data_IF_659670009332
#
_entry.id   IF_659670009332
#
_cell.length_a   1.000
_cell.length_b   1.000
_cell.length_c   1.000
_cell.angle_alpha   90.00
_cell.angle_beta   90.00
_cell.angle_gamma   90.00
#
_symmetry.space_group_name_H-M   'P 1'
#
loop_
_entity.id
_entity.type
_entity.pdbx_description
1 polymer ?
#
# COMPACT_ATOMS: atom_id res chain seq x y z
N UNK A 1 -2.69 -19.11 5.69
CA UNK A 1 -2.59 -18.26 4.85
C UNK A 1 -3.15 -17.16 4.27
N UNK A 2 -4.58 -17.27 3.94
CA UNK A 2 -6.01 -16.05 3.71
C UNK A 2 -5.73 -15.26 4.39
N UNK A 3 -4.97 -14.95 5.23
CA UNK A 3 -4.57 -14.02 6.39
C UNK A 3 -4.03 -12.91 5.41
N UNK A 4 -2.55 -13.71 5.34
CA UNK A 4 -0.81 -12.97 5.11
C UNK A 4 -1.59 -12.42 3.26
N UNK A 5 -2.08 -13.05 2.85
CA UNK A 5 -2.69 -12.00 1.63
C UNK A 5 -3.88 -11.06 1.57
N UNK A 6 -4.39 -11.32 2.34
CA UNK A 6 -5.56 -10.28 3.01
C UNK A 6 -5.26 -8.99 3.82
N UNK A 7 -3.88 -8.79 3.86
CA UNK A 7 -2.89 -7.92 4.59
C UNK A 7 -2.20 -7.28 3.33
N UNK A 8 -1.72 -7.72 2.74
CA UNK A 8 -1.44 -7.22 1.12
C UNK A 8 -2.44 -6.32 0.63
N UNK A 9 -4.19 -6.91 0.39
CA UNK A 9 -4.93 -6.44 -0.24
C UNK A 9 -5.16 -4.73 0.46
N UNK A 10 -5.31 -4.96 2.03
CA UNK A 10 -5.82 -3.71 2.64
C UNK A 10 -4.34 -2.30 2.94
N UNK A 11 -3.56 -3.50 2.90
CA UNK A 11 -2.25 -1.90 2.78
C UNK A 11 -2.39 -1.55 1.52
N UNK A 12 -2.43 -2.43 0.25
CA UNK A 12 -2.87 -1.80 -0.88
C UNK A 12 -3.84 -0.49 -1.37
N UNK A 13 -5.35 -1.23 -1.13
CA UNK A 13 -6.37 -0.06 -0.60
C UNK A 13 -5.50 0.89 -0.04
N UNK A 14 -4.95 0.75 1.65
CA UNK A 14 -5.06 2.02 2.17
C UNK A 14 -4.10 2.88 1.26
N UNK A 15 -2.67 2.46 0.84
CA UNK A 15 -1.85 3.17 0.03
C UNK A 15 -2.56 3.87 -1.41
N UNK A 16 -3.50 3.17 -1.99
CA UNK A 16 -4.23 3.96 -2.98
C UNK A 16 -4.79 4.56 -2.71
N UNK A 17 -5.82 4.73 -1.51
CA UNK A 17 -6.96 5.71 -1.17
C UNK A 17 -6.46 6.80 0.17
N UNK A 18 -6.04 6.12 0.48
CA UNK A 18 -5.24 7.19 1.49
C UNK A 18 -3.92 7.34 1.97
N UNK A 19 -2.91 8.28 0.81
CA UNK A 19 -1.32 8.29 0.58
C UNK A 19 -1.10 8.75 1.51
N UNK A 20 -1.87 10.12 1.85
CA UNK A 20 -1.33 10.89 2.82
C UNK A 20 -0.94 10.54 4.34
N UNK A 21 -2.00 9.44 4.82
CA UNK A 21 -2.14 8.95 6.00
C UNK A 21 -1.29 7.74 6.20
N UNK A 22 -0.81 7.17 4.81
CA UNK A 22 0.57 6.48 4.99
C UNK A 22 1.88 6.95 5.08
N UNK A 23 1.61 8.22 4.54
CA UNK A 23 2.85 9.05 4.48
C UNK A 23 3.33 9.61 5.68
N UNK A 24 2.10 10.06 6.84
CA UNK A 24 1.98 10.47 8.17
C UNK A 24 2.37 9.29 9.16
N UNK A 25 2.06 7.95 8.74
CA UNK A 25 1.99 7.10 9.87
C UNK A 25 3.93 6.41 9.20
N UNK A 26 4.51 6.94 7.82
CA UNK A 26 5.67 6.51 7.67
C UNK A 26 6.96 7.06 7.56
N UNK A 27 6.74 8.79 7.60
CA UNK A 27 7.72 9.44 7.07
C UNK A 27 7.80 10.99 7.82
N UNK A 28 6.22 11.07 8.18
CA UNK A 28 6.30 12.70 8.82
C UNK A 28 7.48 12.92 10.29
N UNK A 29 7.80 11.80 10.71
CA UNK A 29 8.60 11.97 11.62
C UNK A 29 9.90 12.80 11.51
N UNK A 30 10.46 11.85 9.78
CA UNK A 30 11.46 12.05 9.42
C UNK A 30 11.95 13.85 8.94
N UNK A 31 10.36 14.10 8.73
CA UNK A 31 10.45 15.66 8.03
C UNK A 31 10.05 16.34 8.89
N UNK A 32 10.99 17.45 9.45
CA UNK A 32 10.78 18.61 10.41
C UNK A 32 9.45 19.39 10.32
N UNK A 33 9.33 20.33 8.68
CA UNK A 33 8.37 20.52 8.69
C UNK A 33 7.95 20.13 6.78
N UNK A 34 7.53 18.81 6.50
CA UNK A 34 7.23 18.91 4.96
C UNK A 34 6.09 18.31 4.63
N UNK A 35 5.25 18.79 4.14
CA UNK A 35 4.22 18.06 2.85
C UNK A 35 4.95 16.82 2.10
N UNK A 36 4.24 16.09 1.86
CA UNK A 36 4.69 15.37 0.98
C UNK A 36 4.31 15.43 -0.49
N UNK A 37 5.52 14.90 -0.86
CA UNK A 37 5.46 15.76 -2.89
C UNK A 37 4.94 15.04 -3.15
N UNK A 38 4.24 15.07 -4.11
CA UNK A 38 3.22 14.86 -5.23
C UNK A 38 3.55 13.55 -5.67
N UNK A 39 4.84 13.54 -6.16
CA UNK A 39 6.00 12.31 -6.86
C UNK A 39 5.54 11.20 -5.34
N UNK A 40 6.16 11.79 -4.45
CA UNK A 40 6.26 11.01 -3.46
C UNK A 40 4.22 9.71 -3.22
N UNK A 41 3.37 10.58 -3.19
CA UNK A 41 2.13 10.36 -3.11
C UNK A 41 1.56 9.48 -4.38
N UNK A 42 1.97 9.79 -6.18
CA UNK A 42 1.82 9.22 -6.67
C UNK A 42 1.95 7.17 -6.70
N UNK A 43 3.53 8.05 -6.19
CA UNK A 43 4.27 6.57 -6.05
C UNK A 43 3.35 5.56 -5.10
N UNK A 44 3.42 5.95 -3.72
CA UNK A 44 2.92 5.43 -2.96
C UNK A 44 1.29 4.69 -3.43
N UNK A 45 0.90 5.09 -4.27
CA UNK A 45 -0.62 5.02 -4.99
C UNK A 45 0.11 3.99 -5.95
N UNK A 46 0.61 3.94 -6.59
CA UNK A 46 1.43 2.83 -7.93
C UNK A 46 1.51 1.47 -6.89
N UNK A 47 2.23 1.50 -5.58
CA UNK A 47 2.46 0.85 -4.99
C UNK A 47 1.76 -0.21 -4.05
N UNK A 48 0.05 0.99 -3.84
CA UNK A 48 -0.85 -0.07 -3.60
C UNK A 48 -1.40 -0.51 -4.32
N UNK A 49 -1.70 -0.27 -5.95
CA UNK A 49 -2.06 -1.01 -6.63
C UNK A 49 -1.10 -2.23 -7.04
N UNK A 50 0.09 -2.10 -7.06
CA UNK A 50 0.74 -3.31 -7.09
C UNK A 50 0.51 -4.45 -5.89
N UNK A 51 0.50 -3.51 -4.54
CA UNK A 51 -0.15 -4.62 -3.60
C UNK A 51 -1.18 -5.30 -3.79
N UNK A 52 -2.07 -4.39 -4.30
CA UNK A 52 -2.97 -5.17 -4.20
C UNK A 52 -3.69 -6.48 -4.82
N UNK A 53 -2.84 -6.16 -6.36
CA UNK A 53 -2.68 -7.15 -7.23
C UNK A 53 -1.82 -8.34 -6.95
N UNK A 54 -0.72 -8.15 -6.06
CA UNK A 54 0.18 -9.56 -5.64
C UNK A 54 -1.00 -9.99 -4.28
N UNK A 55 -1.90 -9.31 -3.73
CA UNK A 55 -2.58 -10.38 -3.03
C UNK A 55 -3.89 -11.20 -3.92
N UNK A 56 -4.39 -10.21 -4.32
CA UNK A 56 -5.10 -11.47 -5.41
C UNK A 56 -4.61 -12.46 -6.03
N UNK A 57 -3.41 -12.18 -6.90
CA UNK A 57 -2.98 -13.28 -7.42
C UNK A 57 -2.22 -14.12 -6.45
N UNK A 58 -1.63 -14.15 -5.48
CA UNK A 58 -0.99 -14.99 -4.47
C UNK A 58 -2.54 -15.83 -3.98
N UNK A 59 -3.49 -15.53 -3.75
CA UNK A 59 -5.10 -15.70 -3.31
C UNK A 59 -5.37 -16.71 -4.39
N UNK A 60 -5.11 -16.52 -5.74
CA UNK A 60 -5.82 -16.75 -6.63
C UNK A 60 -4.70 -18.24 -6.88
N UNK A 61 -3.80 -18.05 -6.81
CA UNK A 61 -2.33 -19.32 -6.89
C UNK A 61 -2.47 -20.29 -5.57
N UNK A 62 -2.54 -19.85 -4.70
CA UNK A 62 -3.07 -20.65 -3.64
C UNK A 62 -4.26 -21.34 -3.27
N UNK A 63 -5.74 -20.65 -4.00
CA UNK A 63 -6.89 -21.42 -4.15
C UNK A 63 -6.89 -22.72 -5.68
N UNK A 64 -6.10 -22.51 -5.97
CA UNK A 64 -6.43 -23.36 -7.48
C UNK A 64 -4.78 -23.57 -7.62
N UNK A 65 -3.85 -23.80 -6.97
CA UNK A 65 -2.61 -24.85 -7.21
C UNK A 65 -1.99 -25.26 -6.08
#
# INVERSE_FOLDING_TARGET
MLVFFGIFIVLGLLMSLKPLWIWRVTESWLTEHGRPSTLYLYVLQILGVIFILLGIIGEFVYLFM
#
